data_IF_260895697282
#
_entry.id   IF_260895697282
#
_cell.length_a   1.000
_cell.length_b   1.000
_cell.length_c   1.000
_cell.angle_alpha   90.00
_cell.angle_beta   90.00
_cell.angle_gamma   90.00
#
_symmetry.space_group_name_H-M   'P 1'
#
loop_
_entity.id
_entity.type
_entity.pdbx_description
1 polymer ?
#
# COMPACT_ATOMS: atom_id res chain seq x y z
N UNK A 1 -18.44 -22.21 2.44
CA UNK A 1 -18.27 -21.49 1.50
C UNK A 1 -17.22 -21.22 0.98
N UNK A 2 -17.27 -21.56 -0.28
CA UNK A 2 -16.30 -22.46 -1.02
C UNK A 2 -14.91 -21.25 -0.97
N UNK A 3 -13.88 -21.37 -0.30
CA UNK A 3 -12.67 -21.06 -0.82
C UNK A 3 -12.49 -21.02 -2.38
N UNK A 4 -12.43 -19.21 -2.77
CA UNK A 4 -11.84 -19.15 -4.06
C UNK A 4 -10.41 -18.82 -3.85
N UNK A 5 -9.37 -19.43 -4.18
CA UNK A 5 -7.94 -18.37 -4.58
C UNK A 5 -8.56 -17.90 -5.52
N UNK A 6 -8.39 -16.30 -5.19
CA UNK A 6 -8.38 -14.88 -5.88
C UNK A 6 -6.74 -14.63 -4.96
N UNK A 7 -5.78 -15.15 -5.12
CA UNK A 7 -4.47 -14.74 -4.56
C UNK A 7 -4.59 -13.52 -5.32
N UNK A 8 -4.58 -12.99 -6.07
CA UNK A 8 -3.79 -11.66 -6.96
C UNK A 8 -4.27 -10.45 -6.65
N UNK A 9 -3.32 -9.45 -6.13
CA UNK A 9 -2.99 -8.09 -6.11
C UNK A 9 -3.78 -7.92 -7.12
N UNK A 10 -4.70 -7.07 -7.10
CA UNK A 10 -5.16 -6.21 -8.06
C UNK A 10 -4.73 -4.78 -8.38
N UNK A 11 -4.95 -4.28 -9.49
CA UNK A 11 -4.42 -2.92 -9.79
C UNK A 11 -5.54 -2.06 -8.98
N UNK A 12 -4.70 -0.93 -8.63
CA UNK A 12 -5.97 0.52 -8.15
C UNK A 12 -5.80 1.59 -9.03
N UNK A 13 -7.05 1.75 -10.17
CA UNK A 13 -6.68 2.78 -10.77
C UNK A 13 -6.39 4.50 -10.21
N UNK A 14 -7.66 4.27 -8.97
CA UNK A 14 -7.87 5.32 -8.39
C UNK A 14 -6.54 6.07 -7.16
N UNK A 15 -6.05 5.01 -6.66
CA UNK A 15 -5.07 5.14 -5.66
C UNK A 15 -3.85 4.99 -6.67
N UNK A 16 -4.00 4.62 -7.58
CA UNK A 16 -2.51 4.99 -8.77
C UNK A 16 -1.80 6.15 -9.21
N UNK A 17 -3.23 6.92 -9.69
CA UNK A 17 -3.52 8.11 -10.02
C UNK A 17 -3.46 9.14 -8.89
N UNK A 18 -3.65 8.93 -7.62
CA UNK A 18 -3.77 9.59 -6.77
C UNK A 18 -2.10 9.80 -6.52
N UNK A 19 -1.03 8.73 -6.03
CA UNK A 19 0.51 8.70 -5.65
C UNK A 19 1.31 8.73 -7.33
N UNK A 20 0.85 8.98 -8.05
CA UNK A 20 1.61 8.57 -9.38
C UNK A 20 2.51 7.35 -9.22
N UNK A 21 2.16 6.59 -8.60
CA UNK A 21 2.48 5.07 -8.51
C UNK A 21 1.86 3.92 -9.09
N UNK A 22 2.35 2.56 -9.53
CA UNK A 22 1.61 1.57 -9.51
C UNK A 22 1.05 0.87 -8.47
N UNK A 23 -0.12 1.26 -7.99
CA UNK A 23 -0.89 0.62 -7.09
C UNK A 23 -1.62 -0.71 -7.27
N UNK A 24 -1.40 -1.70 -6.32
CA UNK A 24 -1.93 -2.78 -5.97
C UNK A 24 -2.39 -3.29 -5.09
N UNK A 25 -3.45 -3.68 -4.81
CA UNK A 25 -4.02 -4.01 -3.53
C UNK A 25 -4.90 -5.58 -3.43
N UNK A 26 -4.74 -6.13 -2.10
CA UNK A 26 -4.87 -7.43 -1.69
C UNK A 26 -5.40 -7.97 -0.70
N UNK A 27 -6.26 -8.50 -0.62
CA UNK A 27 -6.48 -9.18 0.71
C UNK A 27 -6.32 -10.79 0.88
N UNK A 28 -5.20 -11.23 1.65
CA UNK A 28 -4.42 -12.48 1.90
C UNK A 28 -4.60 -13.48 3.50
N UNK A 29 -5.44 -14.19 3.15
CA UNK A 29 -5.06 -15.43 3.96
C UNK A 29 -4.01 -15.68 4.75
N UNK A 30 -2.91 -15.95 4.01
CA UNK A 30 -1.67 -16.51 4.30
C UNK A 30 -0.20 -15.59 3.14
N UNK A 31 0.94 -15.59 3.92
CA UNK A 31 1.59 -14.94 3.25
C UNK A 31 2.81 -16.01 2.47
N UNK A 32 2.77 -15.89 1.12
CA UNK A 32 3.51 -16.61 0.07
C UNK A 32 4.55 -15.84 -0.73
N UNK A 33 5.41 -15.65 0.31
CA UNK A 33 6.93 -14.74 -0.24
C UNK A 33 7.07 -14.76 -1.79
N UNK A 34 6.98 -16.15 -2.65
CA UNK A 34 7.30 -16.48 -3.73
C UNK A 34 6.36 -15.48 -4.40
N UNK A 35 5.09 -16.29 -4.63
CA UNK A 35 4.19 -15.38 -5.55
C UNK A 35 4.03 -14.18 -4.85
N UNK A 36 4.23 -13.27 -4.33
CA UNK A 36 3.82 -12.27 -4.26
C UNK A 36 5.28 -11.43 -4.98
N UNK A 37 6.30 -11.88 -4.70
CA UNK A 37 7.22 -11.56 -5.44
C UNK A 37 7.24 -11.56 -7.01
N UNK A 38 6.80 -12.66 -7.55
CA UNK A 38 6.78 -13.30 -8.69
C UNK A 38 5.48 -12.41 -9.40
N UNK A 39 4.62 -11.74 -8.59
CA UNK A 39 3.47 -10.89 -8.91
C UNK A 39 4.46 -9.35 -8.91
N UNK A 40 4.64 -8.79 -7.75
CA UNK A 40 5.58 -7.68 -7.79
C UNK A 40 6.40 -7.76 -9.11
N UNK A 41 7.00 -8.58 -9.62
CA UNK A 41 8.15 -8.55 -10.55
C UNK A 41 7.40 -8.64 -11.97
N UNK A 42 6.21 -9.01 -12.34
CA UNK A 42 5.49 -9.17 -13.02
C UNK A 42 4.56 -7.97 -13.59
N UNK A 43 4.22 -7.43 -12.42
CA UNK A 43 3.40 -6.64 -13.27
C UNK A 43 3.85 -4.78 -12.34
N UNK A 44 5.30 -5.30 -12.59
CA UNK A 44 5.85 -4.05 -11.81
C UNK A 44 5.30 -3.00 -11.18
N UNK A 45 5.35 -3.77 -9.76
CA UNK A 45 4.10 -2.85 -9.04
C UNK A 45 4.98 -1.92 -7.72
N UNK A 46 4.95 -0.95 -7.78
CA UNK A 46 5.48 0.08 -7.08
C UNK A 46 4.86 0.19 -5.43
N UNK A 47 3.91 0.05 -5.15
CA UNK A 47 3.78 -0.24 -3.63
C UNK A 47 2.13 -1.53 -3.85
N UNK A 48 2.18 -2.48 -2.89
CA UNK A 48 1.32 -3.35 -2.78
C UNK A 48 0.63 -2.95 -1.59
N UNK A 49 -0.55 -2.62 -1.36
CA UNK A 49 -1.19 -2.83 0.11
C UNK A 49 -2.09 -3.83 0.24
N UNK A 50 -1.97 -4.57 1.24
CA UNK A 50 -1.71 -5.49 1.72
C UNK A 50 -2.95 -5.81 2.57
N UNK A 51 -3.85 -6.15 3.01
CA UNK A 51 -4.73 -6.46 4.11
C UNK A 51 -4.58 -8.24 4.57
N UNK A 52 -3.88 -8.47 5.36
CA UNK A 52 -3.72 -9.54 6.04
C UNK A 52 -4.72 -10.05 7.90
N UNK A 53 -6.06 -10.85 7.80
CA UNK A 53 -6.39 -11.09 9.30
C UNK A 53 -5.44 -11.07 10.20
N UNK A 54 -5.42 -10.26 11.15
CA UNK A 54 -4.64 -9.66 12.35
C UNK A 54 -4.14 -10.69 13.50
N UNK A 55 -5.29 -11.99 13.13
CA UNK A 55 -5.09 -13.14 13.83
C UNK A 55 -3.58 -14.06 13.18
N UNK A 56 -3.57 -13.84 11.65
CA UNK A 56 -1.92 -14.16 11.32
C UNK A 56 -0.68 -13.20 11.45
N UNK A 57 -0.86 -12.82 12.83
CA UNK A 57 0.36 -11.96 13.39
C UNK A 57 1.62 -12.70 13.61
N UNK A 58 1.81 -14.41 13.11
CA UNK A 58 2.65 -14.77 13.21
C UNK A 58 3.47 -15.26 11.61
N UNK A 59 2.75 -15.12 10.43
CA UNK A 59 3.17 -15.26 9.34
C UNK A 59 3.88 -13.86 9.00
N UNK A 60 3.95 -12.77 9.56
CA UNK A 60 3.81 -11.38 9.18
C UNK A 60 5.95 -11.21 8.85
N UNK A 61 6.36 -11.93 9.38
CA UNK A 61 8.12 -11.87 9.31
C UNK A 61 8.77 -12.97 7.90
N UNK A 62 7.43 -13.48 7.20
CA UNK A 62 7.31 -14.19 6.14
C UNK A 62 7.79 -12.60 4.83
N UNK A 63 6.72 -11.50 5.46
CA UNK A 63 7.31 -10.91 4.42
C UNK A 63 8.68 -10.07 4.33
N UNK A 64 9.86 -10.54 5.16
CA UNK A 64 11.03 -10.21 5.31
C UNK A 64 11.85 -11.37 4.20
N UNK A 65 11.18 -12.39 4.17
CA UNK A 65 11.36 -13.61 2.77
C UNK A 65 11.84 -12.54 1.58
N UNK A 66 10.56 -11.89 1.22
CA UNK A 66 10.62 -11.25 0.02
C UNK A 66 11.61 -10.14 -0.40
N UNK A 67 12.57 -9.91 0.85
CA UNK A 67 13.62 -8.94 0.22
C UNK A 67 13.06 -7.60 -0.36
N UNK A 68 12.01 -7.22 -0.07
CA UNK A 68 11.28 -5.78 -0.54
C UNK A 68 11.00 -5.54 0.98
N UNK A 69 11.19 -4.14 1.40
CA UNK A 69 10.87 -3.14 2.44
C UNK A 69 9.11 -3.15 2.29
N UNK A 70 8.93 -3.31 3.76
CA UNK A 70 7.44 -3.28 4.22
C UNK A 70 7.28 -2.56 5.16
N UNK A 71 6.06 -2.08 5.80
CA UNK A 71 5.56 -1.26 7.03
C UNK A 71 4.08 -1.82 7.13
N UNK A 72 4.09 -1.90 8.40
CA UNK A 72 2.90 -1.82 8.86
C UNK A 72 2.20 -0.77 9.04
N UNK A 73 0.98 -0.58 8.09
CA UNK A 73 0.32 0.89 8.06
C UNK A 73 -0.42 1.52 8.59
N UNK A 74 -1.39 0.52 9.08
CA UNK A 74 -2.31 0.73 10.12
C UNK A 74 -2.84 -0.86 10.74
N UNK A 75 -3.59 -1.07 11.45
CA UNK A 75 -4.75 -2.22 11.92
C UNK A 75 -6.15 -1.13 11.30
N UNK A 76 -7.13 -2.45 10.61
CA UNK A 76 -8.49 -1.94 10.07
C UNK A 76 -9.47 -3.08 10.98
N UNK A 77 -10.14 -2.55 11.89
CA UNK A 77 -11.51 -3.10 12.16
C UNK A 77 -12.48 -3.25 11.70
N UNK A 78 -13.46 -4.16 11.24
CA UNK A 78 -14.62 -4.38 11.13
C UNK A 78 -15.85 -4.58 12.06
N UNK A 79 -16.42 -3.80 12.21
CA UNK A 79 -17.73 -4.11 13.04
C UNK A 79 -19.39 -3.96 12.50
N UNK A 80 -19.89 -5.36 12.94
CA UNK A 80 -21.03 -6.16 12.49
C UNK A 80 -21.94 -5.86 12.96
N UNK A 81 -23.38 -5.71 12.21
CA UNK A 81 -24.71 -5.63 13.04
C UNK A 81 -25.87 -6.45 12.66
N UNK A 82 -26.41 -7.61 13.10
CA UNK A 82 -27.33 -8.01 12.54
C UNK A 82 -28.73 -7.24 12.68
N UNK A 83 -29.19 -6.64 11.24
CA UNK A 83 -30.19 -5.95 11.77
C UNK A 83 -31.59 -6.26 11.79
N UNK A 84 -31.61 -7.67 11.12
CA UNK A 84 -32.90 -8.60 11.61
C UNK A 84 -33.21 -8.32 12.94
N UNK A 85 -32.55 -8.98 13.77
CA UNK A 85 -32.06 -8.72 15.68
C UNK A 85 -32.62 -7.27 15.76
N UNK A 86 -31.63 -6.34 15.33
CA UNK A 86 -31.32 -5.15 16.02
C UNK A 86 -32.90 -4.20 15.98
N UNK A 87 -33.23 -3.84 17.00
CA UNK A 87 -34.38 -3.05 17.00
C UNK A 87 -34.00 -1.79 16.66
N UNK A 88 -34.50 -1.21 15.54
CA UNK A 88 -34.56 0.66 15.74
C UNK A 88 -34.38 1.51 16.76
N UNK A 89 -33.00 2.25 16.45
CA UNK A 89 -32.86 3.61 17.64
C UNK A 89 -33.75 4.91 17.48
N UNK A 90 -34.85 5.37 17.90
CA UNK A 90 -35.18 7.09 17.32
C UNK A 90 -34.02 7.58 17.39
N UNK A 91 -34.01 8.51 16.39
CA UNK A 91 -33.21 9.80 16.03
C UNK A 91 -33.37 10.85 17.59
N UNK A 92 -31.80 11.21 17.96
CA UNK A 92 -31.82 12.46 18.73
C UNK A 92 -32.38 13.41 18.27
N UNK A 93 -32.32 13.85 16.85
CA UNK A 93 -32.33 15.12 16.14
C UNK A 93 -33.36 15.09 15.54
N UNK A 94 -34.48 16.04 15.67
CA UNK A 94 -35.32 16.35 14.99
C UNK A 94 -35.40 17.04 13.62
N UNK A 95 -34.18 17.72 13.85
CA UNK A 95 -34.26 19.21 13.09
C UNK A 95 -32.78 18.74 11.85
N UNK A 96 -32.70 17.40 11.78
CA UNK A 96 -31.73 16.45 10.83
C UNK A 96 -32.49 16.23 9.74
N UNK A 97 -32.15 16.57 8.06
CA UNK A 97 -32.77 16.18 7.13
C UNK A 97 -31.91 15.51 6.57
N UNK A 98 -32.37 13.89 6.06
CA UNK A 98 -31.51 13.02 5.45
C UNK A 98 -31.82 13.05 3.99
N UNK A 99 -30.53 13.40 2.89
CA UNK A 99 -31.15 13.62 1.48
C UNK A 99 -30.35 12.53 0.54
N UNK A 100 -30.84 11.84 -0.22
CA UNK A 100 -30.42 11.34 -0.92
C UNK A 100 -29.31 11.78 -1.85
N UNK A 101 -28.63 10.82 -2.55
CA UNK A 101 -27.35 11.50 -3.05
C UNK A 101 -27.33 11.38 -4.44
N UNK A 102 -27.69 12.23 -4.96
CA UNK A 102 -27.87 12.57 -6.92
C UNK A 102 -26.95 13.52 -7.74
N UNK A 103 -26.50 13.24 -8.90
CA UNK A 103 -25.39 13.97 -9.80
C UNK A 103 -25.56 15.60 -9.30
N UNK A 104 -26.70 16.15 -9.10
CA UNK A 104 -26.84 17.56 -8.51
C UNK A 104 -26.43 18.06 -7.16
N UNK A 105 -25.80 17.02 -6.15
CA UNK A 105 -25.50 17.32 -5.17
C UNK A 105 -23.62 17.15 -5.24
N UNK A 106 -23.07 16.63 -6.77
CA UNK A 106 -21.24 16.50 -6.58
C UNK A 106 -20.69 17.50 -5.97
N UNK A 107 -20.98 19.14 -6.13
CA UNK A 107 -20.42 20.04 -5.66
C UNK A 107 -20.45 20.50 -4.16
N UNK A 108 -21.71 19.75 -3.36
CA UNK A 108 -21.72 19.55 -2.08
C UNK A 108 -20.89 18.39 -1.38
N UNK A 109 -21.22 17.06 -2.21
CA UNK A 109 -20.27 16.21 -1.69
C UNK A 109 -19.03 16.51 -1.51
N UNK A 110 -17.81 17.27 -2.35
CA UNK A 110 -16.78 18.02 -2.71
C UNK A 110 -16.48 18.95 -1.45
N UNK A 111 -17.30 19.90 -0.86
CA UNK A 111 -17.22 20.50 -0.20
C UNK A 111 -17.28 19.62 1.44
N UNK A 112 -17.95 18.98 1.59
CA UNK A 112 -18.14 17.88 2.77
C UNK A 112 -16.82 17.37 2.77
N UNK A 113 -16.23 16.44 1.78
CA UNK A 113 -15.09 15.63 1.61
C UNK A 113 -13.92 16.72 2.25
N UNK A 114 -13.67 17.99 1.67
CA UNK A 114 -12.79 19.00 2.18
C UNK A 114 -12.86 19.36 3.50
N UNK A 115 -14.12 19.35 3.90
CA UNK A 115 -13.85 20.19 5.06
C UNK A 115 -14.08 18.70 6.47
N UNK A 116 -14.08 17.79 6.07
CA UNK A 116 -13.94 16.51 6.83
C UNK A 116 -12.72 15.85 6.88
N UNK A 117 -11.88 15.31 5.73
CA UNK A 117 -11.14 14.62 5.86
C UNK A 117 -9.49 15.23 5.63
N UNK A 118 -9.48 16.33 5.79
CA UNK A 118 -7.91 17.03 5.67
C UNK A 118 -7.30 16.70 7.00
N UNK A 119 -7.48 16.31 7.89
CA UNK A 119 -7.00 15.69 9.00
C UNK A 119 -7.25 14.28 9.58
N UNK A 120 -7.71 13.91 8.43
CA UNK A 120 -8.13 12.07 8.28
C UNK A 120 -6.47 11.34 8.64
N UNK A 121 -6.05 10.89 9.66
CA UNK A 121 -4.97 9.88 9.50
C UNK A 121 -5.58 8.48 9.11
N UNK A 122 -4.94 8.08 7.76
CA UNK A 122 -5.12 7.08 7.25
C UNK A 122 -3.78 5.95 6.77
N UNK A 123 -3.81 4.58 6.75
CA UNK A 123 -2.87 4.11 6.28
C UNK A 123 -1.71 4.68 5.82
N UNK A 124 -2.28 5.56 4.33
CA UNK A 124 -1.03 6.20 3.26
C UNK A 124 -0.60 7.14 4.31
N UNK A 125 -1.51 7.38 5.28
CA UNK A 125 -0.50 9.48 5.61
C UNK A 125 1.10 8.32 6.78
N UNK A 126 0.70 7.03 7.18
CA UNK A 126 1.99 6.11 8.30
C UNK A 126 2.82 6.00 7.44
N UNK A 127 2.65 5.91 6.18
CA UNK A 127 4.11 5.34 5.04
C UNK A 127 4.89 7.06 4.25
N UNK A 128 6.11 6.96 5.14
CA UNK A 128 6.65 8.42 4.87
C UNK A 128 7.06 8.78 3.56
N UNK A 129 6.81 7.32 2.63
CA UNK A 129 7.80 7.02 1.59
C UNK A 129 6.90 7.92 0.73
N UNK A 130 5.39 7.72 0.76
CA UNK A 130 4.54 8.28 -0.05
C UNK A 130 4.26 10.26 0.35
N UNK A 131 4.21 10.64 -0.71
CA UNK A 131 4.35 12.00 -1.31
C UNK A 131 2.21 12.19 -0.80
N UNK A 132 1.64 12.23 -0.04
CA UNK A 132 0.09 12.09 0.14
C UNK A 132 -0.82 13.52 0.18
N UNK A 133 -0.97 13.71 -0.94
CA UNK A 133 -2.82 14.57 -0.63
C UNK A 133 -3.60 14.04 -1.14
N UNK A 134 -4.32 13.21 -0.31
CA UNK A 134 -5.22 12.39 -1.01
C UNK A 134 -6.53 12.72 -1.17
N UNK A 135 -6.84 14.26 -0.46
CA UNK A 135 -8.22 14.87 -0.37
C UNK A 135 -8.74 14.53 -1.77
N UNK A 136 -8.30 14.64 -3.08
CA UNK A 136 -8.76 14.25 -4.41
C UNK A 136 -9.25 13.15 -4.51
N UNK A 137 -8.32 12.08 -3.86
CA UNK A 137 -8.56 10.68 -4.45
C UNK A 137 -10.11 10.46 -3.44
N UNK A 138 -9.84 10.78 -2.43
CA UNK A 138 -11.46 10.84 -1.70
C UNK A 138 -12.25 11.63 -2.24
N UNK A 139 -12.22 12.72 -2.78
CA UNK A 139 -13.50 13.19 -3.69
C UNK A 139 -14.09 12.30 -4.50
N UNK A 140 -12.94 11.90 -5.20
CA UNK A 140 -13.73 11.14 -6.45
C UNK A 140 -13.62 9.72 -5.86
N UNK A 141 -13.56 9.37 -4.98
CA UNK A 141 -13.99 7.98 -4.76
C UNK A 141 -15.83 7.98 -3.96
N UNK A 142 -16.00 9.30 -3.01
CA UNK A 142 -17.00 9.97 -2.52
C UNK A 142 -18.20 10.41 -3.90
N UNK A 143 -17.35 10.84 -4.56
CA UNK A 143 -18.34 11.12 -5.79
C UNK A 143 -19.24 9.99 -6.40
N UNK A 144 -17.95 9.16 -6.61
CA UNK A 144 -18.39 7.74 -7.57
C UNK A 144 -19.47 6.88 -6.82
N UNK A 145 -20.04 7.30 -5.46
CA UNK A 145 -21.28 6.88 -4.92
C UNK A 145 -22.88 7.71 -5.03
N UNK A 146 -22.56 8.36 -6.09
CA UNK A 146 -24.01 8.75 -6.65
C UNK A 146 -24.60 7.45 -6.82
N UNK A 147 -25.91 7.37 -6.20
CA UNK A 147 -27.00 7.14 -5.79
C UNK A 147 -27.23 5.97 -7.23
N UNK A 148 -26.99 4.84 -7.16
CA UNK A 148 -27.57 3.81 -8.53
C UNK A 148 -27.82 2.23 -8.22
N UNK A 149 -28.96 1.92 -8.36
CA UNK A 149 -29.10 0.66 -7.88
C UNK A 149 -28.82 -0.36 -8.46
N UNK A 150 -28.35 -0.09 -10.01
CA UNK A 150 -27.65 -1.02 -10.63
C UNK A 150 -26.04 -0.86 -10.73
N UNK A 151 -25.38 -0.10 -9.93
CA UNK A 151 -24.00 -0.29 -9.09
C UNK A 151 -23.76 -0.80 -8.29
N UNK A 152 -25.15 -1.12 -7.46
CA UNK A 152 -25.55 -1.36 -6.38
C UNK A 152 -23.97 -0.05 -4.95
N UNK A 153 -24.72 0.91 -5.05
CA UNK A 153 -23.79 1.61 -4.28
C UNK A 153 -25.46 3.24 -4.17
N UNK A 154 -25.06 3.52 -2.40
CA UNK A 154 -26.01 4.60 -2.15
C UNK A 154 -25.28 5.65 -1.70
N UNK A 155 -25.64 6.93 -1.77
CA UNK A 155 -25.29 8.01 -0.31
C UNK A 155 -26.22 8.62 -0.09
N UNK A 156 -26.59 9.47 1.43
CA UNK A 156 -26.75 10.22 1.87
C UNK A 156 -25.73 11.31 2.48
N UNK A 157 -26.38 12.15 2.62
CA UNK A 157 -26.19 13.84 2.51
C UNK A 157 -27.25 14.09 4.15
N UNK A 158 -26.56 14.33 5.05
CA UNK A 158 -27.07 15.51 6.10
C UNK A 158 -27.38 16.45 6.22
N UNK A 159 -28.36 16.98 6.36
CA UNK A 159 -28.50 18.22 6.18
C UNK A 159 -29.10 19.26 7.57
N UNK A 160 -28.64 20.16 8.03
CA UNK A 160 -29.20 20.91 9.57
C UNK A 160 -29.72 22.55 9.47
N UNK A 161 -30.95 22.55 9.01
CA UNK A 161 -31.52 24.00 8.49
C UNK A 161 -30.78 24.01 6.99
N UNK A 162 -30.01 25.16 6.63
CA UNK A 162 -29.71 25.37 5.43
C UNK A 162 -28.25 24.57 4.86
N UNK A 163 -28.07 24.08 6.14
CA UNK A 163 -26.61 23.78 5.95
C UNK A 163 -26.68 22.36 5.83
N UNK A 164 -25.28 21.51 4.66
CA UNK A 164 -24.72 20.30 5.12
C UNK A 164 -24.18 20.62 5.90
N UNK A 165 -24.02 19.00 6.58
CA UNK A 165 -23.12 19.35 7.88
C UNK A 165 -22.49 17.49 7.93
N UNK A 166 -22.56 16.37 6.99
CA UNK A 166 -22.46 14.98 7.10
C UNK A 166 -22.67 14.08 5.76
N UNK A 167 -22.00 13.46 5.71
CA UNK A 167 -22.45 12.32 4.48
C UNK A 167 -22.55 10.66 5.04
N UNK A 168 -22.52 9.84 4.12
CA UNK A 168 -22.58 8.53 4.19
C UNK A 168 -22.44 7.98 2.99
N UNK A 169 -21.42 7.13 2.46
CA UNK A 169 -21.72 6.68 0.90
C UNK A 169 -21.50 5.08 1.64
N UNK A 170 -22.90 3.97 0.87
CA UNK A 170 -22.65 2.88 1.07
C UNK A 170 -22.46 2.01 -0.32
N UNK A 171 -22.33 0.67 0.18
CA UNK A 171 -22.28 -0.01 -0.89
C UNK A 171 -22.85 -1.41 -0.01
N UNK A 172 -23.58 -2.37 -1.17
CA UNK A 172 -24.39 -3.54 -0.72
C UNK A 172 -24.38 -4.65 -2.07
N UNK A 173 -24.62 -6.01 -1.43
CA UNK A 173 -24.27 -7.31 -2.11
C UNK A 173 -24.93 -8.25 -1.13
N UNK A 174 -25.70 -8.52 -2.29
CA UNK A 174 -26.94 -10.06 -1.80
C UNK A 174 -27.73 -9.28 -0.47
N UNK A 175 -27.37 -9.73 1.12
CA UNK A 175 -28.32 -9.53 1.70
C UNK A 175 -27.24 -8.46 3.02
N UNK A 176 -26.40 -8.02 1.94
CA UNK A 176 -25.23 -7.14 3.15
C UNK A 176 -25.03 -5.83 2.49
N UNK A 177 -25.05 -5.04 3.75
CA UNK A 177 -24.96 -3.58 3.49
C UNK A 177 -23.55 -3.13 3.71
N UNK A 178 -22.79 -2.34 3.24
CA UNK A 178 -21.58 -1.49 4.43
C UNK A 178 -21.40 -0.17 4.05
N UNK A 179 -21.12 0.54 5.07
CA UNK A 179 -20.68 2.39 5.28
C UNK A 179 -19.29 2.24 4.70
N UNK A 180 -19.21 2.92 3.95
CA UNK A 180 -17.67 2.46 3.05
C UNK A 180 -16.35 4.15 3.28
N UNK A 181 -17.81 5.27 2.87
CA UNK A 181 -17.24 6.51 3.88
C UNK A 181 -18.23 7.00 4.53
N UNK A 182 -17.77 7.51 5.52
CA UNK A 182 -18.70 8.41 6.25
C UNK A 182 -17.66 9.73 7.10
N UNK A 183 -18.68 10.96 7.65
CA UNK A 183 -18.15 11.40 8.39
C UNK A 183 -19.29 12.96 8.52
N UNK A 184 -19.03 13.68 9.47
CA UNK A 184 -19.39 14.88 9.85
C UNK A 184 -18.63 15.91 10.10
N UNK A 185 -18.47 17.21 9.69
CA UNK A 185 -18.23 18.13 9.67
C UNK A 185 -17.56 18.82 11.13
N UNK A 186 -16.49 19.32 11.34
CA UNK A 186 -16.12 19.32 12.71
C UNK A 186 -16.55 19.97 13.55
N UNK A 187 -17.65 21.09 13.12
CA UNK A 187 -18.52 22.29 13.44
C UNK A 187 -19.42 21.49 14.20
N UNK A 188 -19.95 20.19 14.30
CA UNK A 188 -21.10 19.69 14.21
C UNK A 188 -21.17 18.54 15.11
N UNK A 189 -19.85 17.85 15.71
CA UNK A 189 -18.75 17.13 16.37
C UNK A 189 -19.44 17.19 17.63
N UNK A 190 -19.82 16.08 18.54
CA UNK A 190 -20.72 16.24 19.53
C UNK A 190 -21.76 16.30 19.73
N UNK A 191 -22.42 16.87 18.74
CA UNK A 191 -24.13 17.23 18.48
C UNK A 191 -24.75 15.74 18.28
N UNK A 192 -24.42 14.73 18.09
CA UNK A 192 -24.85 13.21 18.24
C UNK A 192 -25.61 13.49 16.70
N UNK A 193 -24.92 14.08 15.51
CA UNK A 193 -25.41 14.00 14.45
C UNK A 193 -24.64 12.47 13.52
N UNK A 194 -23.57 12.41 14.34
CA UNK A 194 -23.28 11.32 13.42
C UNK A 194 -23.84 9.77 13.93
N UNK A 195 -24.03 9.98 15.36
CA UNK A 195 -25.13 8.90 15.99
C UNK A 195 -26.25 8.69 15.05
N UNK A 196 -26.84 9.66 14.87
CA UNK A 196 -28.05 9.87 13.93
C UNK A 196 -28.37 9.29 12.41
N UNK A 197 -26.86 9.75 11.51
CA UNK A 197 -26.54 9.17 10.32
C UNK A 197 -26.44 7.54 10.11
N UNK A 198 -26.00 7.02 11.35
CA UNK A 198 -25.80 5.95 11.88
C UNK A 198 -27.39 4.88 11.70
N UNK A 199 -27.89 5.67 12.91
CA UNK A 199 -29.47 4.79 13.13
C UNK A 199 -30.37 4.77 11.55
N UNK A 200 -29.92 6.51 10.89
CA UNK A 200 -30.71 6.42 9.76
C UNK A 200 -30.40 5.34 8.66
N UNK A 201 -29.10 5.22 8.42
CA UNK A 201 -28.82 4.12 7.69
C UNK A 201 -28.85 2.92 7.81
N UNK A 202 -29.14 2.79 9.01
CA UNK A 202 -29.34 1.02 9.99
C UNK A 202 -30.91 0.83 9.10
N UNK A 203 -31.61 1.85 9.98
CA UNK A 203 -33.01 1.67 9.72
C UNK A 203 -33.23 1.69 7.96
N UNK A 204 -32.76 2.56 7.25
CA UNK A 204 -32.88 2.24 5.73
C UNK A 204 -32.43 0.98 5.13
N UNK A 205 -31.44 0.81 5.57
CA UNK A 205 -30.98 -0.78 5.06
C UNK A 205 -31.71 -2.17 5.71
N UNK A 206 -32.21 -1.68 6.88
CA UNK A 206 -33.42 -2.87 7.52
C UNK A 206 -34.60 -2.90 6.93
N UNK A 207 -35.26 -1.66 6.55
CA UNK A 207 -36.57 -1.23 5.61
C UNK A 207 -36.68 -2.02 4.52
N UNK A 208 -35.67 -1.81 4.16
CA UNK A 208 -35.24 -2.23 2.63
C UNK A 208 -34.70 -3.52 2.31
N UNK A 209 -35.02 -4.44 4.01
CA UNK A 209 -34.90 -6.25 3.43
C UNK A 209 -33.37 -6.69 3.93
N UNK A 210 -32.01 -5.91 4.23
CA UNK A 210 -30.92 -6.00 4.23
C UNK A 210 -31.00 -7.01 5.85
N UNK A 211 -30.11 -7.95 5.71
CA UNK A 211 -29.45 -8.98 6.83
C UNK A 211 -28.89 -8.43 8.00
N UNK A 212 -27.58 -7.86 6.95
CA UNK A 212 -26.32 -7.42 7.98
C UNK A 212 -26.11 -6.22 7.37
N UNK A 213 -25.12 -5.55 8.51
CA UNK A 213 -24.54 -3.90 8.23
C UNK A 213 -23.07 -4.75 8.55
N UNK A 214 -21.81 -3.74 8.40
CA UNK A 214 -20.57 -3.51 8.41
C UNK A 214 -20.44 -2.30 7.76
N UNK A 215 -19.14 -1.77 8.62
CA UNK A 215 -18.30 -0.53 8.81
C UNK A 215 -17.03 -0.94 8.97
N UNK A 216 -16.00 -0.03 8.89
CA UNK A 216 -14.47 -0.31 9.27
C UNK A 216 -14.24 0.92 9.38
N UNK A 217 -13.02 0.95 10.52
CA UNK A 217 -11.87 2.29 10.48
C UNK A 217 -10.62 1.76 11.25
N UNK A 218 -9.74 2.78 11.18
CA UNK A 218 -8.34 2.08 11.96
C UNK A 218 -9.10 2.09 13.64
N UNK A 219 -8.02 0.87 14.09
CA UNK A 219 -8.29 1.03 15.50
C UNK A 219 -7.95 1.53 16.77
N UNK A 220 -7.14 3.43 16.28
CA UNK A 220 -7.02 3.68 17.13
C UNK A 220 -8.20 4.47 16.78
N UNK A 221 -8.96 4.81 15.94
CA UNK A 221 -10.32 5.68 15.75
C UNK A 221 -11.54 5.23 16.86
N UNK A 222 -11.09 5.31 18.33
CA UNK A 222 -11.91 5.00 19.42
C UNK A 222 -13.33 5.58 19.21
N UNK A 223 -13.34 6.64 18.62
CA UNK A 223 -14.71 8.12 19.15
C UNK A 223 -15.87 7.27 18.18
N UNK A 224 -15.13 7.03 16.93
CA UNK A 224 -16.66 6.15 16.31
C UNK A 224 -16.37 4.99 16.52
N UNK A 225 -15.83 4.04 17.03
CA UNK A 225 -15.90 2.89 17.73
C UNK A 225 -16.94 2.83 18.57
N UNK A 226 -16.91 3.59 19.42
CA UNK A 226 -17.49 4.28 20.79
C UNK A 226 -19.11 4.31 20.57
N UNK A 227 -19.48 4.95 19.10
CA UNK A 227 -20.75 5.05 18.52
C UNK A 227 -21.22 3.80 18.31
N UNK A 228 -20.49 3.13 17.39
CA UNK A 228 -21.18 2.01 17.01
C UNK A 228 -21.45 1.01 17.76
N UNK A 229 -20.50 0.51 18.80
CA UNK A 229 -20.87 -0.38 20.08
C UNK A 229 -22.10 0.03 20.38
N UNK A 230 -22.68 1.47 21.12
CA UNK A 230 -23.76 2.10 21.60
C UNK A 230 -24.86 2.06 20.50
N UNK A 231 -24.20 2.02 18.86
CA UNK A 231 -25.61 1.68 18.82
C UNK A 231 -25.48 0.29 17.56
N UNK A 232 -25.28 -0.96 18.39
CA UNK A 232 -25.05 -2.00 18.84
C UNK A 232 -24.67 -3.13 17.64
N UNK A 233 -23.44 -2.65 16.71
CA UNK A 233 -22.36 -3.55 16.44
C UNK A 233 -21.79 -3.61 16.85
N UNK A 234 -20.84 -4.86 17.07
CA UNK A 234 -20.17 -5.91 17.31
C UNK A 234 -18.79 -5.76 16.27
N UNK A 235 -17.33 -5.37 16.56
CA UNK A 235 -16.10 -6.36 16.28
C UNK A 235 -16.41 -7.26 15.86
N UNK A 236 -16.06 -8.10 14.67
CA UNK A 236 -16.38 -9.22 14.03
C UNK A 236 -14.50 -9.55 13.72
N UNK A 237 -14.51 -8.46 12.88
CA UNK A 237 -12.60 -9.00 11.89
C UNK A 237 -12.04 -7.71 12.38
N UNK A 238 -10.62 -8.27 11.93
CA UNK A 238 -9.42 -6.79 12.40
C UNK A 238 -8.24 -7.32 11.40
N UNK A 239 -7.72 -6.72 10.55
CA UNK A 239 -6.56 -6.97 9.23
C UNK A 239 -5.60 -5.65 9.50
N UNK A 240 -3.99 -6.10 9.44
CA UNK A 240 -3.21 -5.39 9.39
C UNK A 240 -3.10 -4.91 8.27
N UNK A 241 -2.82 -4.05 7.64
CA UNK A 241 -3.15 -2.94 6.30
C UNK A 241 -1.12 -3.10 6.35
N UNK A 242 -0.49 -3.75 5.52
CA UNK A 242 0.77 -3.96 5.23
C UNK A 242 1.45 -2.96 3.33
N UNK A 243 1.88 -1.94 3.93
CA UNK A 243 2.11 -1.79 2.28
C UNK A 243 3.74 -2.00 2.31
N UNK A 244 3.72 -2.64 0.67
CA UNK A 244 5.05 -3.32 0.43
C UNK A 244 5.62 -1.99 -0.39
N UNK A 245 6.69 -1.80 -0.08
CA UNK A 245 7.26 -0.63 -1.01
C UNK A 245 8.08 -1.01 -1.95
N UNK A 246 7.76 -1.39 -3.00
CA UNK A 246 8.60 -2.11 -3.95
C UNK A 246 9.67 -1.19 -5.07
N UNK A 247 8.13 -0.19 -5.35
CA UNK A 247 9.13 0.72 -6.51
C UNK A 247 9.73 0.48 -7.75
N UNK A 248 9.25 -0.84 -8.48
CA UNK A 248 9.94 -1.44 -9.47
C UNK A 248 9.74 -0.52 -10.78
N UNK A 249 9.44 0.65 -10.59
CA UNK A 249 9.62 1.72 -11.94
C UNK A 249 9.42 3.38 -11.37
N UNK A 250 9.30 3.44 -10.26
CA UNK A 250 8.92 4.50 -9.60
C UNK A 250 10.46 5.23 -9.10
N UNK A 251 10.70 6.73 -9.91
CA UNK A 251 11.67 7.52 -9.89
C UNK A 251 11.95 8.63 -9.49
N UNK A 252 12.09 9.80 -8.74
CA UNK A 252 11.79 11.30 -8.54
C UNK A 252 12.76 11.62 -9.08
N UNK A 253 13.67 11.51 -9.59
CA UNK A 253 14.80 11.81 -10.31
C UNK A 253 14.91 11.06 -11.56
N UNK A 254 15.76 11.40 -12.60
CA UNK A 254 16.44 10.57 -14.22
C UNK A 254 16.86 9.10 -13.35
N UNK A 255 16.34 8.02 -13.96
CA UNK A 255 16.28 6.88 -13.78
C UNK A 255 18.58 6.98 -14.43
N UNK A 256 19.15 6.44 -13.89
CA UNK A 256 20.35 6.31 -14.56
C UNK A 256 20.37 4.78 -14.58
N UNK A 257 20.88 4.68 -15.79
CA UNK A 257 21.14 2.95 -16.75
C UNK A 257 22.73 2.92 -17.33
N UNK A 258 23.29 2.22 -17.22
CA UNK A 258 24.60 1.18 -18.25
C UNK A 258 25.09 0.00 -18.05
N UNK A 259 26.14 0.10 -18.22
CA UNK A 259 26.26 -2.01 -18.53
C UNK A 259 27.24 -2.05 -17.39
N UNK A 260 27.46 -3.28 -17.31
CA UNK A 260 28.21 -4.39 -16.23
C UNK A 260 28.62 -5.76 -17.22
N UNK A 261 30.16 -5.60 -17.27
CA UNK A 261 30.41 -6.88 -17.03
C UNK A 261 31.36 -6.70 -15.64
N UNK A 262 32.07 -8.01 -15.37
CA UNK A 262 32.48 -8.47 -14.36
C UNK A 262 33.67 -9.19 -14.40
N UNK A 263 35.02 -8.93 -14.89
CA UNK A 263 36.14 -9.10 -15.27
C UNK A 263 36.60 -10.41 -14.63
N UNK A 264 37.67 -11.56 -15.10
CA UNK A 264 38.29 -12.24 -14.43
C UNK A 264 38.83 -11.12 -13.21
N UNK A 265 39.53 -10.13 -13.53
CA UNK A 265 40.39 -9.32 -13.39
C UNK A 265 39.80 -8.66 -12.19
N UNK A 266 38.97 -8.02 -12.12
CA UNK A 266 37.74 -7.46 -11.48
C UNK A 266 37.53 -8.63 -9.76
N UNK A 267 37.05 -9.60 -10.50
CA UNK A 267 37.15 -10.97 -9.20
C UNK A 267 38.19 -11.10 -8.60
N UNK A 268 39.53 -11.22 -9.19
CA UNK A 268 41.13 -10.74 -8.99
C UNK A 268 41.18 -10.47 -7.55
N UNK A 269 41.43 -8.63 -8.11
CA UNK A 269 41.39 -7.78 -7.27
C UNK A 269 40.43 -7.63 -6.35
N UNK A 270 39.17 -7.87 -6.05
CA UNK A 270 38.38 -8.40 -4.72
C UNK A 270 38.49 -9.42 -4.48
N UNK A 271 38.77 -10.74 -4.64
CA UNK A 271 39.10 -12.10 -3.70
C UNK A 271 40.30 -11.30 -3.18
N UNK A 272 41.36 -10.79 -3.62
CA UNK A 272 42.46 -10.28 -2.91
C UNK A 272 42.43 -9.44 -1.85
N UNK A 273 41.38 -8.03 -2.13
CA UNK A 273 41.02 -7.38 -0.95
C UNK A 273 39.87 -7.92 0.13
N UNK A 274 39.09 -8.49 -0.37
CA UNK A 274 38.39 -9.20 0.66
C UNK A 274 38.55 -10.40 1.22
N UNK A 275 39.69 -11.12 0.83
CA UNK A 275 40.06 -12.34 1.53
C UNK A 275 39.26 -13.88 1.03
N UNK A 276 38.01 -13.51 0.12
CA UNK A 276 37.05 -14.34 -0.41
C UNK A 276 37.91 -15.00 -1.36
N UNK A 277 38.32 -16.29 -1.24
CA UNK A 277 38.76 -17.14 -2.23
C UNK A 277 37.91 -18.30 -2.20
N UNK A 278 36.34 -18.40 -2.15
CA UNK A 278 35.89 -19.62 -2.16
C UNK A 278 35.58 -19.74 -3.75
N UNK A 279 35.69 -21.40 -3.76
CA UNK A 279 36.28 -21.72 -5.56
C UNK A 279 34.71 -21.64 -6.12
N UNK A 280 34.18 -21.30 -6.03
CA UNK A 280 32.68 -20.71 -6.27
C UNK A 280 32.66 -19.95 -7.48
N UNK A 281 33.63 -19.08 -7.04
CA UNK A 281 33.81 -18.19 -8.14
C UNK A 281 35.51 -17.76 -8.43
N UNK A 282 36.23 -18.83 -8.09
CA UNK A 282 37.67 -19.16 -8.71
C UNK A 282 37.53 -20.33 -9.79
N UNK A 283 37.03 -21.27 -9.78
CA UNK A 283 37.19 -22.70 -9.86
C UNK A 283 35.80 -22.88 -10.59
N UNK A 284 36.17 -22.92 -12.15
CA UNK A 284 35.04 -23.23 -13.45
C UNK A 284 34.57 -24.86 -13.20
N UNK A 285 35.55 -25.81 -13.13
CA UNK A 285 35.10 -27.50 -12.76
C UNK A 285 33.99 -27.46 -11.25
N UNK A 286 34.46 -26.34 -10.14
CA UNK A 286 33.44 -26.67 -9.09
C UNK A 286 32.78 -26.11 -9.44
N UNK A 287 32.17 -24.79 -9.37
CA UNK A 287 30.68 -24.34 -9.74
C UNK A 287 29.82 -24.88 -11.18
N UNK A 288 30.73 -25.52 -12.31
CA UNK A 288 30.25 -26.57 -12.62
C UNK A 288 29.14 -28.01 -11.76
N UNK A 289 29.98 -28.37 -10.71
CA UNK A 289 30.10 -29.11 -10.03
C UNK A 289 28.73 -28.96 -8.83
N UNK A 290 28.22 -27.80 -8.67
CA UNK A 290 27.31 -27.29 -7.75
C UNK A 290 26.51 -26.37 -8.34
N UNK A 291 26.22 -27.04 -9.77
CA UNK A 291 25.26 -26.58 -11.04
C UNK A 291 24.88 -25.15 -11.50
N UNK A 292 26.07 -24.82 -11.19
CA UNK A 292 25.95 -23.15 -11.50
C UNK A 292 26.48 -23.81 -13.89
N UNK A 293 26.72 -22.42 -14.26
CA UNK A 293 26.75 -22.42 -15.97
C UNK A 293 28.27 -22.12 -16.01
N UNK A 294 28.78 -22.04 -14.71
CA UNK A 294 30.10 -21.60 -15.08
C UNK A 294 30.60 -20.71 -13.46
N UNK A 295 31.85 -19.68 -13.58
CA UNK A 295 32.33 -18.76 -12.19
C UNK A 295 30.99 -18.12 -12.34
N UNK A 296 30.76 -17.78 -10.86
CA UNK A 296 29.88 -16.49 -10.41
C UNK A 296 30.97 -15.40 -9.69
N UNK A 297 30.18 -14.32 -10.17
CA UNK A 297 30.90 -12.62 -9.52
C UNK A 297 30.86 -12.56 -7.57
N UNK A 298 31.38 -12.51 -7.36
CA UNK A 298 30.93 -11.79 -5.67
C UNK A 298 29.69 -10.96 -5.86
N UNK A 299 28.76 -10.92 -5.60
CA UNK A 299 27.94 -10.12 -5.12
C UNK A 299 28.29 -8.80 -4.19
N UNK A 300 28.76 -8.77 -3.53
CA UNK A 300 29.17 -7.84 -3.10
C UNK A 300 29.84 -6.38 -3.72
N UNK A 301 31.01 -7.60 -5.11
CA UNK A 301 31.39 -7.22 -5.67
C UNK A 301 30.64 -5.67 -7.10
N UNK A 302 29.78 -5.85 -6.88
CA UNK A 302 29.02 -5.33 -7.82
C UNK A 302 28.33 -3.96 -7.34
N UNK A 303 28.21 -4.24 -6.39
CA UNK A 303 28.00 -3.20 -5.08
C UNK A 303 29.16 -1.78 -5.05
N UNK A 304 30.30 -2.26 -5.09
CA UNK A 304 31.35 -1.09 -5.40
C UNK A 304 31.19 -0.74 -6.67
N UNK A 305 30.75 -1.58 -8.10
CA UNK A 305 30.40 -0.33 -8.70
C UNK A 305 28.51 0.76 -8.40
N UNK A 306 27.59 0.39 -7.97
CA UNK A 306 26.63 0.88 -7.32
C UNK A 306 27.20 2.43 -6.23
N UNK A 307 28.46 1.78 -5.42
CA UNK A 307 29.09 2.92 -4.45
C UNK A 307 29.79 4.24 -5.13
N UNK A 308 30.74 3.34 -6.80
CA UNK A 308 30.92 4.47 -7.41
C UNK A 308 30.20 5.60 -7.55
N UNK A 309 28.61 4.86 -8.31
CA UNK A 309 27.85 5.92 -9.06
C UNK A 309 27.48 6.94 -7.61
N UNK A 310 27.09 6.55 -6.82
CA UNK A 310 26.48 7.14 -5.48
C UNK A 310 27.07 8.57 -4.97
N UNK A 311 29.22 7.99 -4.85
CA UNK A 311 29.93 9.18 -4.61
C UNK A 311 30.46 9.87 -5.61
N UNK A 312 30.51 9.42 -6.50
CA UNK A 312 30.53 9.96 -8.19
C UNK A 312 29.67 11.38 -8.70
N UNK A 313 28.57 10.80 -8.76
CA UNK A 313 27.44 10.75 -9.38
C UNK A 313 26.75 11.27 -8.73
N UNK A 314 25.30 11.06 -8.87
CA UNK A 314 24.51 11.13 -7.49
C UNK A 314 23.98 10.09 -6.56
N UNK A 315 23.66 10.47 -5.19
CA UNK A 315 23.93 12.26 -4.93
C UNK A 315 24.99 13.21 -4.90
N UNK A 316 25.98 11.95 -5.04
CA UNK A 316 27.59 12.81 -5.59
C UNK A 316 28.35 12.67 -4.33
N UNK A 317 29.43 13.56 -4.37
CA UNK A 317 30.58 13.55 -3.34
C UNK A 317 29.80 13.88 -1.98
N UNK A 318 30.24 13.56 -0.75
CA UNK A 318 29.72 13.18 0.89
C UNK A 318 28.60 12.34 0.79
N UNK A 319 28.24 11.81 0.00
CA UNK A 319 27.46 10.48 0.17
C UNK A 319 28.00 8.96 0.86
N UNK A 320 27.02 9.02 1.89
CA UNK A 320 27.36 7.44 2.40
C UNK A 320 26.12 6.23 2.76
N UNK A 321 26.43 5.42 2.66
CA UNK A 321 25.11 4.38 2.42
C UNK A 321 25.11 4.30 4.60
N UNK A 322 23.41 4.37 4.68
CA UNK A 322 23.27 3.83 5.65
C UNK A 322 22.78 2.11 6.03
N UNK A 323 22.08 2.20 4.72
CA UNK A 323 21.61 0.73 4.83
C UNK A 323 20.84 -0.18 3.45
N UNK A 324 21.48 -0.99 3.60
CA UNK A 324 20.53 -1.77 2.13
C UNK A 324 20.60 -3.04 2.41
N UNK A 325 19.38 -3.74 1.03
CA UNK A 325 19.01 -4.73 1.40
C UNK A 325 19.01 -5.58 0.71
N UNK A 326 19.36 -6.38 -0.11
CA UNK A 326 19.98 -7.30 -1.15
C UNK A 326 18.65 -8.58 -1.31
N UNK A 327 18.28 -8.61 -2.96
CA UNK A 327 17.98 -10.03 -3.40
C UNK A 327 18.12 -10.48 -4.50
N UNK A 328 18.97 -11.89 -4.51
CA UNK A 328 19.60 -13.03 -5.31
C UNK A 328 18.67 -13.41 -6.07
N UNK A 329 18.02 -13.26 -6.87
CA UNK A 329 17.11 -13.84 -8.02
C UNK A 329 17.74 -15.12 -8.78
N UNK A 330 18.87 -14.51 -9.57
CA UNK A 330 19.95 -15.26 -10.14
C UNK A 330 21.19 -14.92 -10.51
N UNK A 331 22.27 -16.07 -10.45
CA UNK A 331 23.59 -15.52 -10.92
C UNK A 331 24.29 -15.07 -11.42
N UNK A 332 24.99 -13.76 -11.34
CA UNK A 332 26.06 -12.97 -12.18
C UNK A 332 27.07 -13.61 -12.45
N UNK A 333 27.28 -13.96 -13.88
CA UNK A 333 28.67 -14.70 -14.12
C UNK A 333 30.06 -14.01 -14.21
N UNK A 334 30.84 -14.31 -15.12
CA UNK A 334 31.62 -13.04 -14.89
C UNK A 334 31.72 -13.28 -16.62
N UNK A 335 32.51 -11.83 -17.20
CA UNK A 335 32.93 -11.75 -18.51
C UNK A 335 31.07 -11.59 -19.49
N UNK A 336 30.44 -11.82 -18.97
CA UNK A 336 28.60 -11.43 -19.22
C UNK A 336 28.28 -10.16 -19.34
N UNK A 337 27.34 -9.60 -20.12
CA UNK A 337 26.76 -8.09 -20.01
C UNK A 337 25.38 -8.47 -19.32
N UNK A 338 25.65 -7.80 -18.43
CA UNK A 338 24.66 -6.83 -17.46
C UNK A 338 24.04 -5.59 -17.79
N UNK A 339 22.91 -5.21 -17.45
CA UNK A 339 22.28 -3.57 -17.71
C UNK A 339 22.32 -3.56 -15.76
N UNK A 340 23.31 -2.33 -15.03
CA UNK A 340 22.58 -1.84 -13.97
C UNK A 340 21.80 -0.71 -14.18
N UNK A 341 20.24 -1.02 -13.69
CA UNK A 341 19.06 0.68 -13.69
C UNK A 341 19.30 0.83 -12.03
N UNK A 342 19.62 2.62 -12.06
CA UNK A 342 19.43 2.86 -10.60
C UNK A 342 18.36 3.60 -10.53
N UNK A 343 17.47 3.90 -9.77
CA UNK A 343 16.12 4.53 -9.78
C UNK A 343 16.40 5.37 -8.18
N UNK A 344 15.62 6.49 -8.30
CA UNK A 344 15.01 7.13 -6.17
C UNK A 344 13.85 7.05 -6.29
N UNK A 345 12.88 6.36 -5.75
CA UNK A 345 11.57 6.36 -5.20
C UNK A 345 11.42 7.36 -3.92
N UNK A 346 12.55 8.02 -3.43
CA UNK A 346 12.63 8.69 -2.19
C UNK A 346 13.31 9.75 -2.59
N UNK A 347 13.54 11.21 -2.38
CA UNK A 347 14.73 12.16 -2.53
C UNK A 347 14.04 13.13 -1.71
N UNK A 348 14.70 13.65 -0.89
CA UNK A 348 15.23 14.81 0.26
C UNK A 348 16.23 15.65 0.75
N UNK A 349 16.67 16.38 -0.21
CA UNK A 349 17.63 16.82 -0.38
C UNK A 349 17.65 18.45 0.77
N UNK A 350 17.00 18.53 1.51
CA UNK A 350 16.60 19.16 2.33
C UNK A 350 17.28 18.80 3.45
N UNK A 351 17.04 17.37 3.79
CA UNK A 351 17.24 16.46 4.88
C UNK A 351 19.21 15.52 4.53
N UNK A 352 19.10 15.73 3.22
CA UNK A 352 20.41 15.13 2.60
C UNK A 352 20.15 13.69 3.11
N UNK A 353 18.79 12.98 2.63
CA UNK A 353 18.19 11.68 2.65
C UNK A 353 17.70 11.37 1.92
N UNK A 354 18.06 9.90 0.73
CA UNK A 354 17.67 9.51 0.02
C UNK A 354 17.59 8.00 0.10
N UNK A 355 16.18 7.43 -0.86
CA UNK A 355 16.43 5.75 -0.97
C UNK A 355 16.59 5.59 -2.55
N UNK A 356 17.09 4.57 -2.77
CA UNK A 356 17.29 4.13 -4.07
C UNK A 356 16.96 2.86 -4.45
N UNK A 357 16.82 2.37 -5.25
CA UNK A 357 16.77 0.78 -5.97
C UNK A 357 17.18 0.92 -7.16
N UNK A 358 18.17 -0.37 -7.13
CA UNK A 358 18.93 -0.91 -8.06
C UNK A 358 18.38 -2.09 -8.43
N UNK A 359 18.63 -1.78 -9.64
CA UNK A 359 18.24 -3.43 -10.74
C UNK A 359 19.52 -4.18 -11.33
N UNK A 360 19.80 -5.62 -11.46
CA UNK A 360 20.65 -5.59 -12.65
C UNK A 360 20.25 -6.91 -13.34
N UNK A 361 20.34 -6.59 -14.50
CA UNK A 361 19.48 -7.07 -15.32
C UNK A 361 20.24 -7.98 -16.49
N UNK A 362 19.37 -8.87 -16.62
CA UNK A 362 20.49 -10.21 -17.87
C UNK A 362 20.20 -9.50 -18.90
N UNK A 363 21.23 -10.08 -20.03
CA UNK A 363 20.76 -9.44 -21.77
C UNK A 363 19.82 -9.92 -21.92
N UNK A 364 18.64 -10.59 -21.23
CA UNK A 364 17.42 -11.22 -21.44
C UNK A 364 15.84 -10.15 -20.63
N UNK A 365 16.57 -9.45 -20.40
CA UNK A 365 15.98 -8.12 -19.58
C UNK A 365 15.25 -8.69 -18.07
N UNK A 366 15.57 -9.94 -17.97
CA UNK A 366 14.95 -10.60 -16.29
C UNK A 366 16.38 -10.06 -15.41
N UNK A 367 15.59 -9.95 -14.22
CA UNK A 367 16.34 -8.92 -12.93
C UNK A 367 16.91 -10.41 -12.37
N UNK A 368 18.40 -10.08 -12.16
CA UNK A 368 19.09 -10.81 -11.84
C UNK A 368 19.09 -11.02 -10.37
N UNK A 369 19.20 -9.49 -9.80
CA UNK A 369 19.16 -9.13 -8.52
C UNK A 369 18.68 -7.90 -8.31
N UNK A 370 17.78 -7.35 -7.32
CA UNK A 370 17.69 -5.95 -6.65
C UNK A 370 18.11 -5.74 -5.31
N UNK A 371 18.21 -3.94 -5.06
CA UNK A 371 18.82 -4.10 -3.91
C UNK A 371 17.79 -2.50 -3.47
N UNK A 372 17.79 -2.71 -2.43
CA UNK A 372 16.97 -1.19 -1.86
C UNK A 372 17.95 -0.51 -0.74
N UNK A 373 18.60 1.05 -0.94
CA UNK A 373 19.81 1.40 -0.70
C UNK A 373 19.12 2.63 0.24
N UNK A 374 19.61 2.99 1.47
CA UNK A 374 19.89 3.99 2.26
C UNK A 374 20.71 4.95 2.24
N UNK A 375 20.83 6.19 1.85
CA UNK A 375 21.83 6.99 1.53
C UNK A 375 21.61 8.43 2.57
N UNK A 376 22.62 9.08 3.09
CA UNK A 376 22.72 10.09 3.54
C UNK A 376 23.87 10.80 2.61
N UNK A 377 23.75 11.88 2.21
CA UNK A 377 24.89 13.47 1.36
C UNK A 377 24.67 14.43 2.92
N UNK A 378 25.79 14.50 3.29
CA UNK A 378 26.08 15.63 4.31
C UNK A 378 26.52 16.76 3.71
#
# INVERSE_FOLDING_TARGET
MVIKSMESLNYSPIESKGLGLKVYRGVLDDINPEEILSNVLKKNIDVAIIRIPAERQDSLARFQEIGIPYLIADTLVYYHIDLKKHKPVELRNSDLEFIEFYPEHLAIMDKLVSEIFPAYKNHYTSNPLLSVDLIEAYKEWACSYVTNEANRKCAWLVKRGDRFIGFATCAFDGDESEIVLNGVVPSAAGAGVYGDLIRFIQRFFKDNGYSTMKVSTQVYNYTVQKVWNREGFVMKQSFLTVHLNCFMDASRVKKRVFDLIVSADDLSHYGTISGNMNRLHFDEEYAHSKGFEGRIAHELLVNAVISRYYGTEFPGDGTVFIGYSYKFLKPIYLDKPYTIEISFPFVNPEKGTYKSLVKILDSSGHICLFSYNDLIKE
#
